data_IF_624438662580
#
_entry.id   IF_624438662580
#
_cell.length_a   1.000
_cell.length_b   1.000
_cell.length_c   1.000
_cell.angle_alpha   90.00
_cell.angle_beta   90.00
_cell.angle_gamma   90.00
#
_symmetry.space_group_name_H-M   'P 1'
#
loop_
_entity.id
_entity.type
_entity.pdbx_description
1 polymer ?
#
# COMPACT_ATOMS: atom_id res chain seq x y z
N UNK A 1 -40.07 -55.70 -75.86
CA UNK A 1 -40.82 -54.51 -76.13
C UNK A 1 -41.73 -54.31 -75.07
N UNK A 2 -41.19 -53.04 -74.46
CA UNK A 2 -42.02 -51.82 -74.22
C UNK A 2 -43.26 -51.79 -73.81
N UNK A 3 -43.73 -50.84 -72.89
CA UNK A 3 -43.01 -49.92 -71.85
C UNK A 3 -44.05 -49.30 -70.95
N UNK A 4 -44.20 -48.99 -69.70
CA UNK A 4 -44.49 -47.84 -69.06
C UNK A 4 -43.89 -47.59 -67.92
N UNK A 5 -42.93 -46.62 -67.59
CA UNK A 5 -43.08 -45.69 -66.99
C UNK A 5 -42.92 -44.55 -65.29
N UNK A 6 -42.10 -44.52 -64.85
CA UNK A 6 -41.93 -43.46 -64.36
C UNK A 6 -42.41 -42.78 -63.20
N UNK A 7 -41.70 -42.91 -61.86
CA UNK A 7 -42.11 -41.65 -60.93
C UNK A 7 -40.81 -41.67 -60.17
N UNK A 8 -40.57 -40.79 -59.69
CA UNK A 8 -38.75 -40.15 -59.41
C UNK A 8 -39.26 -40.15 -57.37
N UNK A 9 -38.05 -40.01 -56.86
CA UNK A 9 -37.56 -38.96 -55.84
C UNK A 9 -36.93 -39.59 -54.57
N UNK A 10 -35.72 -39.09 -54.82
CA UNK A 10 -35.03 -38.93 -53.09
C UNK A 10 -34.87 -39.92 -52.53
N UNK A 11 -33.86 -40.42 -51.89
CA UNK A 11 -33.41 -40.88 -50.28
C UNK A 11 -31.80 -40.50 -50.09
N UNK A 12 -31.81 -39.26 -50.40
CA UNK A 12 -31.14 -38.73 -49.13
C UNK A 12 -29.99 -39.35 -48.54
N UNK A 13 -28.72 -39.18 -48.81
CA UNK A 13 -27.57 -39.39 -47.99
C UNK A 13 -27.54 -38.87 -46.95
N UNK A 14 -28.05 -39.57 -45.97
CA UNK A 14 -28.05 -39.00 -44.44
C UNK A 14 -27.35 -39.46 -43.50
N UNK A 15 -26.02 -39.71 -44.34
CA UNK A 15 -24.72 -40.98 -42.64
C UNK A 15 -23.82 -40.01 -42.84
N UNK A 16 -23.67 -38.86 -43.22
CA UNK A 16 -22.34 -38.11 -43.02
C UNK A 16 -22.46 -36.71 -42.55
N UNK A 17 -23.96 -36.24 -41.82
CA UNK A 17 -24.32 -35.37 -41.40
C UNK A 17 -23.77 -35.43 -39.30
N UNK A 18 -24.49 -36.77 -39.16
CA UNK A 18 -24.17 -37.03 -37.68
C UNK A 18 -22.75 -37.11 -37.22
N UNK A 19 -21.83 -37.81 -37.33
CA UNK A 19 -20.73 -38.09 -37.10
C UNK A 19 -19.71 -36.63 -36.53
N UNK A 20 -19.72 -35.74 -37.77
CA UNK A 20 -19.07 -34.18 -37.21
C UNK A 20 -19.93 -33.52 -35.91
N UNK A 21 -21.17 -33.89 -35.94
CA UNK A 21 -22.03 -32.64 -34.91
C UNK A 21 -21.88 -33.52 -33.59
N UNK A 22 -21.13 -34.62 -33.71
CA UNK A 22 -20.92 -35.22 -32.47
C UNK A 22 -19.61 -35.33 -32.01
N UNK A 23 -18.28 -35.19 -32.38
CA UNK A 23 -17.03 -34.81 -31.82
C UNK A 23 -17.38 -33.04 -31.82
N UNK A 24 -18.33 -32.41 -32.28
CA UNK A 24 -17.76 -30.66 -31.35
C UNK A 24 -18.86 -31.22 -30.42
N UNK A 25 -19.89 -31.82 -30.06
CA UNK A 25 -20.11 -31.56 -28.88
C UNK A 25 -19.70 -32.22 -27.73
N UNK A 26 -18.43 -33.10 -28.03
CA UNK A 26 -17.70 -33.56 -26.89
C UNK A 26 -16.64 -32.73 -26.61
N UNK A 27 -16.39 -31.76 -26.96
CA UNK A 27 -15.34 -31.00 -27.13
C UNK A 27 -15.80 -29.64 -26.23
N UNK A 28 -16.51 -29.00 -27.01
CA UNK A 28 -17.57 -28.10 -26.41
C UNK A 28 -18.18 -27.78 -24.75
N UNK A 29 -18.66 -29.33 -24.13
CA UNK A 29 -19.04 -29.50 -22.89
C UNK A 29 -18.34 -29.44 -21.78
N UNK A 30 -16.63 -30.01 -22.31
CA UNK A 30 -16.17 -29.97 -21.15
C UNK A 30 -15.35 -28.27 -21.02
N UNK A 31 -15.46 -27.42 -22.05
CA UNK A 31 -14.94 -26.41 -21.91
C UNK A 31 -15.72 -25.55 -21.51
N UNK A 32 -17.12 -25.49 -21.44
CA UNK A 32 -18.21 -24.67 -20.89
C UNK A 32 -18.14 -25.03 -19.60
N UNK A 33 -17.98 -26.13 -19.37
CA UNK A 33 -17.67 -26.57 -17.98
C UNK A 33 -16.54 -26.22 -17.24
N UNK A 34 -15.81 -26.08 -17.73
CA UNK A 34 -14.13 -25.53 -17.13
C UNK A 34 -14.39 -23.87 -17.23
N UNK A 35 -15.14 -23.03 -17.93
CA UNK A 35 -15.77 -21.77 -17.88
C UNK A 35 -16.38 -21.73 -17.27
N UNK A 36 -17.08 -22.51 -16.69
CA UNK A 36 -18.43 -22.50 -15.64
C UNK A 36 -17.31 -22.50 -14.10
N UNK A 37 -16.69 -23.18 -13.68
CA UNK A 37 -16.15 -23.51 -12.50
C UNK A 37 -15.25 -21.59 -12.60
N UNK A 38 -14.14 -21.73 -13.56
CA UNK A 38 -13.29 -20.61 -12.93
C UNK A 38 -14.27 -19.26 -12.94
N UNK A 39 -15.77 -19.20 -13.32
CA UNK A 39 -16.49 -17.83 -13.21
C UNK A 39 -16.88 -18.32 -11.90
N UNK A 40 -17.08 -19.58 -11.21
CA UNK A 40 -17.81 -19.62 -10.09
C UNK A 40 -16.66 -19.66 -8.71
N UNK A 41 -15.63 -19.56 -9.01
CA UNK A 41 -14.41 -19.37 -8.15
C UNK A 41 -14.37 -18.46 -7.73
N UNK A 42 -14.42 -17.00 -9.06
CA UNK A 42 -14.26 -15.90 -9.15
C UNK A 42 -15.39 -15.46 -8.74
N UNK A 43 -16.53 -15.92 -8.93
CA UNK A 43 -17.70 -15.18 -7.77
C UNK A 43 -17.90 -15.75 -6.61
N UNK A 44 -17.34 -16.46 -6.07
CA UNK A 44 -17.13 -17.28 -4.70
C UNK A 44 -16.15 -16.48 -4.06
N UNK A 45 -14.66 -15.76 -4.95
CA UNK A 45 -13.64 -15.48 -4.50
C UNK A 45 -14.36 -13.77 -3.96
N UNK A 46 -14.55 -13.10 -5.14
CA UNK A 46 -15.38 -11.78 -4.79
C UNK A 46 -16.57 -12.05 -3.91
N UNK A 47 -17.24 -12.63 -3.97
CA UNK A 47 -18.25 -13.12 -2.52
C UNK A 47 -17.68 -12.96 -1.44
N UNK A 48 -16.69 -13.82 -0.80
CA UNK A 48 -15.90 -13.99 0.31
C UNK A 48 -15.23 -12.70 0.64
N UNK A 49 -14.31 -11.96 -0.42
CA UNK A 49 -14.01 -10.36 -0.25
C UNK A 49 -14.86 -9.05 -0.04
N UNK A 50 -16.28 -9.35 -0.72
CA UNK A 50 -16.91 -8.77 -0.11
C UNK A 50 -17.96 -9.15 1.47
N UNK A 51 -17.75 -10.39 1.36
CA UNK A 51 -18.30 -10.80 2.85
C UNK A 51 -17.24 -10.24 3.91
N UNK A 52 -16.01 -10.71 3.75
CA UNK A 52 -14.75 -10.17 4.80
C UNK A 52 -15.05 -8.56 4.67
N UNK A 53 -15.12 -7.64 3.60
CA UNK A 53 -15.77 -6.11 3.83
C UNK A 53 -17.38 -5.75 4.58
N UNK A 54 -17.74 -6.93 4.30
CA UNK A 54 -19.61 -6.26 5.23
C UNK A 54 -19.33 -7.21 6.51
N UNK A 55 -18.53 -7.90 6.86
CA UNK A 55 -18.36 -8.26 8.18
C UNK A 55 -17.91 -7.67 8.79
N UNK A 56 -16.68 -7.05 8.86
CA UNK A 56 -16.19 -6.01 9.35
C UNK A 56 -17.08 -4.34 9.34
N UNK A 57 -17.95 -4.49 8.36
CA UNK A 57 -19.10 -2.99 8.27
C UNK A 57 -20.15 -3.55 9.44
N UNK A 58 -20.22 -4.24 10.67
CA UNK A 58 -20.89 -4.51 11.46
C UNK A 58 -20.80 -5.54 12.90
N UNK A 59 -19.60 -4.99 13.69
CA UNK A 59 -19.19 -5.02 14.55
C UNK A 59 -18.86 -4.75 15.68
N UNK A 60 -19.83 -3.00 15.96
CA UNK A 60 -19.31 -2.42 16.67
C UNK A 60 -20.16 -2.74 18.44
N UNK A 61 -18.65 -3.11 19.11
CA UNK A 61 -19.43 -3.08 20.34
C UNK A 61 -19.75 -4.78 21.17
N UNK A 62 -18.86 -5.46 21.71
CA UNK A 62 -19.15 -5.76 23.56
C UNK A 62 -17.76 -6.47 23.74
N UNK A 63 -16.74 -5.62 24.34
CA UNK A 63 -16.36 -6.67 25.49
C UNK A 63 -15.83 -5.71 26.23
N UNK A 64 -16.37 -5.08 27.47
CA UNK A 64 -16.03 -4.47 28.34
C UNK A 64 -14.99 -5.55 29.76
N UNK A 65 -13.90 -4.93 29.62
CA UNK A 65 -13.29 -5.43 31.23
C UNK A 65 -11.64 -4.82 31.14
N UNK A 66 -11.73 -3.76 31.44
CA UNK A 66 -9.97 -3.06 32.20
C UNK A 66 -8.65 -2.81 31.30
N UNK A 67 -8.85 -1.90 30.69
CA UNK A 67 -7.33 -1.20 31.55
C UNK A 67 -7.61 0.29 31.62
N UNK A 68 -6.93 0.68 31.75
CA UNK A 68 -7.10 2.11 32.68
C UNK A 68 -6.21 3.53 32.06
N UNK A 69 -7.16 4.58 32.54
CA UNK A 69 -7.21 5.94 31.94
C UNK A 69 -6.02 6.18 30.81
N UNK A 70 -5.37 5.73 29.89
CA UNK A 70 -4.33 6.42 28.88
C UNK A 70 -5.18 6.12 27.92
N UNK A 71 -5.98 5.15 27.66
CA UNK A 71 -6.87 5.55 26.20
C UNK A 71 -7.91 5.93 26.08
N UNK A 72 -7.88 6.95 26.85
CA UNK A 72 -9.04 7.83 26.91
C UNK A 72 -8.52 9.29 26.07
N UNK A 73 -6.97 8.91 26.30
CA UNK A 73 -6.70 10.13 25.21
C UNK A 73 -6.48 9.71 23.80
N UNK A 74 -6.09 8.51 23.45
CA UNK A 74 -5.83 7.65 22.50
C UNK A 74 -6.97 7.60 21.38
N UNK A 75 -8.01 7.90 22.03
CA UNK A 75 -9.41 7.46 21.71
C UNK A 75 -10.28 8.28 20.35
N UNK A 76 -9.83 10.11 20.92
CA UNK A 76 -9.91 11.22 20.73
C UNK A 76 -9.31 11.39 19.51
N UNK A 77 -7.81 10.93 19.74
CA UNK A 77 -6.99 11.14 18.30
C UNK A 77 -6.89 9.84 17.26
N UNK A 78 -7.98 9.36 17.69
CA UNK A 78 -8.29 7.63 16.78
C UNK A 78 -9.37 8.49 15.58
N UNK A 79 -10.30 8.74 16.21
CA UNK A 79 -11.25 9.11 15.38
C UNK A 79 -11.50 9.69 14.20
N UNK A 80 -10.81 10.80 14.52
CA UNK A 80 -10.90 11.94 13.48
C UNK A 80 -9.97 11.92 12.01
N UNK A 81 -8.69 11.52 12.73
CA UNK A 81 -7.29 11.60 12.10
C UNK A 81 -7.33 10.49 10.83
N UNK A 82 -7.70 9.31 11.02
CA UNK A 82 -7.42 7.94 10.37
C UNK A 82 -7.54 8.49 8.79
N UNK A 83 -8.68 9.53 8.06
CA UNK A 83 -8.85 9.45 7.09
C UNK A 83 -7.93 10.92 6.17
N UNK A 84 -6.63 11.42 7.11
CA UNK A 84 -6.13 13.06 6.53
C UNK A 84 -4.77 12.57 6.95
N UNK A 85 -4.01 11.67 7.29
CA UNK A 85 -2.90 10.88 7.44
C UNK A 85 -2.08 9.95 6.28
N UNK A 86 -1.36 10.44 5.61
CA UNK A 86 -0.49 10.20 4.61
C UNK A 86 -0.18 8.46 5.16
N UNK A 87 -0.22 7.47 3.90
CA UNK A 87 0.12 6.52 4.39
C UNK A 87 1.75 5.90 4.09
N UNK A 88 2.23 6.56 3.43
CA UNK A 88 3.52 6.76 3.23
C UNK A 88 4.56 8.09 3.00
N UNK A 89 5.02 8.23 3.89
CA UNK A 89 5.84 9.73 3.59
C UNK A 89 7.62 9.81 4.38
N UNK A 90 8.41 11.01 3.90
CA UNK A 90 9.45 11.15 3.76
C UNK A 90 9.97 12.51 5.25
N UNK A 91 10.54 12.32 5.98
CA UNK A 91 10.44 13.77 6.94
C UNK A 91 12.09 13.95 6.37
N UNK A 92 12.44 15.43 6.03
CA UNK A 92 13.71 15.56 5.64
C UNK A 92 14.04 16.66 6.58
N UNK A 93 15.27 16.61 6.87
CA UNK A 93 15.63 17.97 8.19
C UNK A 93 16.22 19.00 7.38
N UNK A 94 15.62 19.97 6.68
CA UNK A 94 15.67 20.82 5.98
C UNK A 94 14.88 21.95 6.36
N UNK A 95 15.23 23.48 5.78
CA UNK A 95 15.23 24.24 5.50
C UNK A 95 14.50 24.79 4.14
N UNK A 96 15.05 24.25 3.24
CA UNK A 96 15.46 24.72 2.02
C UNK A 96 14.30 23.44 0.87
N UNK A 97 13.06 23.81 0.15
CA UNK A 97 12.06 23.10 0.16
C UNK A 97 12.27 23.11 -1.60
N UNK A 98 13.61 23.96 -2.36
CA UNK A 98 13.72 23.83 -3.46
C UNK A 98 15.14 22.97 -3.70
N UNK A 99 15.81 22.51 -2.85
CA UNK A 99 16.80 21.48 -2.82
C UNK A 99 16.12 20.09 -2.52
N UNK A 100 15.03 20.29 -1.69
CA UNK A 100 14.30 18.79 -1.70
C UNK A 100 13.79 18.24 -3.05
N UNK A 101 12.95 19.62 -3.57
CA UNK A 101 12.67 19.15 -5.16
C UNK A 101 13.42 18.58 -6.08
N UNK A 102 14.77 19.49 -6.29
CA UNK A 102 16.08 19.16 -6.92
C UNK A 102 16.19 17.69 -6.51
N UNK A 103 16.71 17.69 -5.62
CA UNK A 103 17.07 15.78 -4.96
C UNK A 103 15.93 14.99 -5.63
N UNK A 104 14.52 15.39 -5.21
CA UNK A 104 14.02 14.41 -6.08
C UNK A 104 13.74 14.88 -7.68
N UNK A 105 14.07 15.59 -8.27
CA UNK A 105 13.95 15.41 -9.23
C UNK A 105 12.35 15.52 -10.24
N UNK A 106 12.06 16.46 -9.32
CA UNK A 106 10.43 16.79 -9.54
C UNK A 106 10.10 17.97 -10.16
N UNK A 107 9.37 17.79 -11.39
CA UNK A 107 9.28 18.34 -12.72
C UNK A 107 7.67 18.58 -12.27
N UNK A 108 7.46 19.83 -13.41
CA UNK A 108 5.79 20.42 -13.47
C UNK A 108 5.35 20.86 -11.64
N UNK A 109 6.41 21.24 -11.20
CA UNK A 109 6.28 22.29 -10.09
C UNK A 109 5.37 23.12 -9.91
N UNK A 110 3.96 22.98 -8.87
CA UNK A 110 3.03 23.85 -9.06
C UNK A 110 3.16 23.79 -7.24
N UNK A 111 2.72 25.18 -7.45
CA UNK A 111 2.31 25.61 -5.24
C UNK A 111 1.10 25.09 -4.99
N UNK A 112 0.82 24.33 -3.82
CA UNK A 112 0.04 23.95 -3.51
C UNK A 112 -0.51 24.57 -1.95
N UNK A 113 -1.52 24.25 -1.59
CA UNK A 113 -2.02 24.27 0.44
C UNK A 113 -1.63 22.86 0.62
N UNK A 114 -1.18 22.74 2.24
CA UNK A 114 -1.23 22.02 2.92
C UNK A 114 -1.89 20.87 2.61
N UNK A 115 -3.78 21.20 2.81
CA UNK A 115 -4.39 20.50 2.86
C UNK A 115 -4.73 19.55 1.26
N UNK A 116 -4.48 20.53 0.35
CA UNK A 116 -4.26 19.84 -0.85
C UNK A 116 -3.25 18.96 -1.27
N UNK A 117 -1.95 19.50 -0.78
CA UNK A 117 -1.32 18.30 -1.10
C UNK A 117 -1.17 17.08 0.04
N UNK A 118 -1.85 17.17 0.83
CA UNK A 118 -2.28 15.68 1.58
C UNK A 118 -3.61 14.82 1.34
N UNK A 119 -4.01 15.97 0.72
CA UNK A 119 -5.56 15.14 0.05
C UNK A 119 -4.98 13.80 -0.84
N UNK A 120 -5.63 13.02 -0.18
CA UNK A 120 -5.50 11.38 -1.19
C UNK A 120 -6.07 11.25 -2.19
N UNK A 121 -5.35 11.37 -3.32
CA UNK A 121 -5.98 10.89 -4.59
C UNK A 121 -6.00 12.71 -5.44
N UNK A 122 -5.58 13.42 -5.24
CA UNK A 122 -5.37 14.52 -5.92
C UNK A 122 -4.93 14.85 -7.30
N UNK A 123 -4.74 13.87 -7.78
CA UNK A 123 -4.05 13.35 -8.70
C UNK A 123 -2.42 13.14 -9.00
N UNK A 124 -1.88 14.54 -7.65
CA UNK A 124 -0.42 14.92 -7.19
C UNK A 124 0.12 13.62 -7.08
N UNK A 125 1.06 13.37 -7.68
CA UNK A 125 1.85 12.29 -7.25
C UNK A 125 2.82 12.34 -6.29
N UNK A 126 3.66 13.50 -5.85
CA UNK A 126 4.13 14.17 -4.64
C UNK A 126 4.08 15.13 -4.45
N UNK A 127 4.22 15.16 -2.97
CA UNK A 127 3.99 16.77 -2.12
C UNK A 127 4.96 17.49 -1.44
N UNK A 128 5.60 18.34 -1.31
CA UNK A 128 6.76 18.59 -0.51
C UNK A 128 6.05 19.70 -0.01
N UNK A 129 5.84 19.49 1.68
CA UNK A 129 5.62 20.42 2.71
C UNK A 129 6.32 21.72 2.91
N UNK A 130 6.03 22.92 2.93
CA UNK A 130 6.45 23.97 3.55
C UNK A 130 7.40 23.72 4.93
N UNK A 131 8.64 24.14 5.44
CA UNK A 131 9.56 23.57 6.45
C UNK A 131 8.47 23.90 7.65
N UNK A 132 8.46 22.60 8.22
CA UNK A 132 7.73 22.67 9.74
C UNK A 132 8.46 22.47 10.86
N UNK A 133 9.18 23.51 12.19
CA UNK A 133 10.07 22.77 12.36
C UNK A 133 11.25 22.21 12.16
N UNK A 134 11.69 22.48 11.36
CA UNK A 134 13.16 22.59 10.82
C UNK A 134 12.54 21.16 10.05
N UNK A 135 11.75 20.54 9.69
CA UNK A 135 11.36 19.48 8.37
C UNK A 135 10.91 19.75 7.57
N UNK A 136 11.01 19.20 6.02
CA UNK A 136 10.16 19.30 5.67
C UNK A 136 9.69 18.09 5.27
N UNK A 137 8.73 17.86 4.69
CA UNK A 137 7.54 16.23 4.68
C UNK A 137 7.77 16.48 2.62
N UNK A 138 8.07 14.96 2.25
CA UNK A 138 7.43 14.76 1.42
C UNK A 138 6.64 13.47 1.68
N UNK A 139 5.30 13.71 0.56
CA UNK A 139 4.23 13.04 0.61
C UNK A 139 3.69 12.18 -0.39
N UNK A 140 3.82 11.18 -0.94
CA UNK A 140 2.90 10.51 -2.13
C UNK A 140 3.10 9.30 -2.26
N UNK A 141 2.18 8.82 -3.89
CA UNK A 141 2.37 7.55 -4.33
C UNK A 141 3.76 7.37 -4.67
N UNK A 142 4.29 7.93 -5.36
CA UNK A 142 5.34 7.23 -6.05
C UNK A 142 6.33 7.38 -5.02
N UNK A 143 6.59 7.59 -4.19
CA UNK A 143 7.92 7.33 -3.11
C UNK A 143 7.59 5.56 -2.47
N UNK A 144 8.81 5.00 -2.69
CA UNK A 144 8.91 3.75 -2.88
C UNK A 144 8.27 2.81 -2.07
N UNK A 145 7.71 1.83 -2.50
CA UNK A 145 7.03 0.23 -1.43
C UNK A 145 7.93 -0.54 -0.77
N UNK A 146 8.68 -0.35 0.23
CA UNK A 146 8.92 -1.55 0.77
C UNK A 146 8.87 -2.91 0.33
N UNK A 147 7.61 -3.36 0.16
CA UNK A 147 6.66 -4.67 0.05
C UNK A 147 6.82 -4.80 -1.03
N UNK A 148 6.82 -4.02 -2.45
CA UNK A 148 7.47 -3.91 -3.96
C UNK A 148 8.96 -4.20 -3.87
N UNK A 149 10.04 -3.69 -3.76
CA UNK A 149 11.06 -3.59 -4.10
C UNK A 149 11.81 -3.19 -2.50
N UNK A 150 12.07 -3.91 -1.48
CA UNK A 150 12.91 -3.29 -0.49
C UNK A 150 14.62 -2.62 -0.83
N UNK A 151 15.14 -3.08 -2.07
CA UNK A 151 16.27 -2.29 -2.63
C UNK A 151 16.47 -1.09 -3.23
N UNK A 152 15.02 -0.67 -3.89
CA UNK A 152 14.42 0.10 -4.50
C UNK A 152 14.61 1.25 -3.32
N UNK A 153 13.75 0.73 -2.28
CA UNK A 153 13.51 1.80 -1.14
C UNK A 153 14.60 2.39 -0.39
N UNK A 154 15.55 1.09 -0.33
CA UNK A 154 16.53 1.55 0.64
C UNK A 154 17.85 2.58 -0.19
N UNK A 155 18.04 2.28 -1.83
CA UNK A 155 18.96 3.39 -2.37
C UNK A 155 18.16 4.19 -2.99
N UNK A 156 16.97 4.49 -2.82
CA UNK A 156 16.17 5.88 -2.96
C UNK A 156 16.27 6.86 -1.51
N UNK A 157 15.98 6.35 -0.74
CA UNK A 157 16.55 6.82 0.79
C UNK A 157 17.88 7.38 0.76
N UNK A 158 18.83 6.13 0.58
CA UNK A 158 20.21 6.35 0.83
C UNK A 158 20.49 7.79 -0.19
N UNK A 159 20.23 7.50 -1.25
CA UNK A 159 20.61 8.89 -2.33
C UNK A 159 20.29 10.06 -1.90
N UNK A 160 18.88 9.94 -1.15
CA UNK A 160 18.39 11.42 -1.05
C UNK A 160 18.89 12.23 0.44
N UNK A 161 19.37 11.36 1.60
CA UNK A 161 20.14 11.27 2.44
C UNK A 161 21.46 12.13 2.37
N UNK A 162 22.04 11.56 1.24
CA UNK A 162 23.57 11.79 1.06
C UNK A 162 23.40 13.52 0.17
N UNK A 163 22.07 13.49 0.08
CA UNK A 163 22.38 15.01 -1.01
C UNK A 163 21.39 16.11 -0.04
N UNK A 164 20.71 15.72 0.88
CA UNK A 164 20.01 16.32 2.01
C UNK A 164 20.27 16.11 3.64
N UNK A 165 21.29 15.53 3.68
CA UNK A 165 21.84 15.09 5.17
C UNK A 165 20.75 14.28 6.17
N UNK A 166 19.78 14.33 6.76
CA UNK A 166 19.22 13.25 7.64
C UNK A 166 17.92 13.28 6.98
N UNK A 167 17.29 11.97 6.63
CA UNK A 167 16.67 11.75 5.95
C UNK A 167 15.89 10.32 6.94
N UNK A 168 14.04 10.59 7.28
CA UNK A 168 13.46 9.65 7.96
C UNK A 168 12.44 9.25 6.71
N UNK A 169 12.06 8.08 7.43
CA UNK A 169 10.88 7.19 6.53
C UNK A 169 9.58 7.07 6.88
N UNK A 170 8.57 6.59 6.70
CA UNK A 170 7.34 5.81 7.32
C UNK A 170 6.65 5.78 6.07
N UNK A 171 6.29 4.28 6.59
CA UNK A 171 5.05 3.78 5.26
C UNK A 171 4.35 3.10 6.96
N UNK A 172 3.20 2.77 6.57
CA UNK A 172 1.89 2.11 7.36
C UNK A 172 0.61 1.73 5.73
N UNK A 173 0.24 0.92 6.08
CA UNK A 173 -0.69 0.02 5.53
C UNK A 173 -1.45 -0.70 6.53
N UNK A 174 -2.74 0.24 7.40
CA UNK A 174 -3.29 -0.43 8.19
C UNK A 174 -4.11 -1.89 8.15
N UNK A 175 -4.73 -1.46 6.37
CA UNK A 175 -5.65 -2.60 6.03
C UNK A 175 -4.78 -4.58 5.91
N UNK A 176 -3.43 -4.08 5.28
CA UNK A 176 -2.82 -5.69 5.49
C UNK A 176 -1.63 -5.50 6.86
N UNK A 177 -1.74 -4.52 7.25
CA UNK A 177 -0.58 -4.78 8.78
C UNK A 177 0.98 -4.40 7.80
N UNK A 178 1.04 -4.05 6.90
CA UNK A 178 2.38 -3.56 6.58
C UNK A 178 2.77 -2.22 7.00
N UNK A 179 4.11 -2.23 7.26
CA UNK A 179 4.38 -1.00 7.59
C UNK A 179 5.91 -0.98 7.55
N UNK A 180 6.68 0.09 7.65
CA UNK A 180 8.25 0.35 7.24
C UNK A 180 8.42 2.11 8.29
N UNK A 181 10.11 1.47 8.70
CA UNK A 181 10.18 3.05 9.06
C UNK A 181 11.91 3.07 8.92
N UNK A 182 13.01 4.43 8.70
CA UNK A 182 14.07 4.09 8.16
C UNK A 182 14.47 5.47 8.78
N UNK A 183 15.85 5.56 9.57
CA UNK A 183 16.38 6.80 9.43
C UNK A 183 17.99 6.52 8.70
N UNK A 184 18.28 7.59 7.95
CA UNK A 184 19.69 7.90 7.33
C UNK A 184 20.40 9.28 7.71
N UNK A 185 21.26 9.23 7.76
CA UNK A 185 22.05 10.25 7.69
C UNK A 185 23.53 10.10 6.93
N UNK A 186 23.61 11.22 6.21
CA UNK A 186 24.49 11.49 4.86
C UNK A 186 24.91 10.23 4.24
N UNK A 187 23.66 9.69 3.63
CA UNK A 187 23.61 8.32 2.39
C UNK A 187 23.83 6.83 3.88
N UNK A 188 23.77 6.98 5.46
CA UNK A 188 24.31 5.59 6.27
C UNK A 188 22.90 5.88 6.50
N UNK A 189 22.57 4.31 6.39
CA UNK A 189 21.43 3.26 6.94
C UNK A 189 21.56 3.47 8.52
N UNK A 190 20.94 4.06 9.48
CA UNK A 190 21.02 4.34 11.07
C UNK A 190 20.66 3.65 11.87
N UNK A 191 19.58 3.45 11.23
CA UNK A 191 18.08 2.49 11.56
C UNK A 191 17.00 2.12 10.57
N UNK A 192 16.70 0.97 10.23
CA UNK A 192 15.73 0.59 9.16
C UNK A 192 14.78 -0.83 9.67
N UNK A 193 13.83 -0.61 9.33
CA UNK A 193 12.90 -1.96 9.89
C UNK A 193 11.70 -1.76 8.14
N UNK A 194 11.53 -3.04 8.02
CA UNK A 194 10.27 -3.19 7.21
C UNK A 194 9.58 -4.54 7.28
N UNK A 195 8.15 -4.61 7.26
CA UNK A 195 7.18 -5.89 7.53
C UNK A 195 6.12 -5.89 6.46
N UNK A 196 6.66 -6.85 5.63
CA UNK A 196 5.75 -7.16 4.56
C UNK A 196 4.72 -8.45 4.84
N UNK A 197 4.33 -8.89 5.91
CA UNK A 197 3.78 -10.70 6.03
C UNK A 197 5.48 -11.12 6.45
N UNK A 198 6.62 -10.84 6.24
CA UNK A 198 7.87 -11.22 6.50
C UNK A 198 8.93 -9.95 7.32
N UNK A 199 9.47 -10.46 7.43
CA UNK A 199 10.86 -8.89 7.72
C UNK A 199 11.61 -8.66 6.65
N UNK A 200 11.09 -7.61 6.20
CA UNK A 200 12.29 -7.59 4.69
C UNK A 200 13.22 -6.51 4.71
N UNK A 201 13.45 -6.04 5.62
CA UNK A 201 14.05 -5.19 6.11
C UNK A 201 14.43 -5.04 7.66
N UNK A 202 16.13 -5.16 8.30
CA UNK A 202 16.44 -4.80 9.91
C UNK A 202 17.52 -4.90 10.12
N UNK A 203 17.99 -3.58 10.17
CA UNK A 203 19.19 -2.96 10.23
C UNK A 203 19.39 -2.01 10.96
N UNK A 204 20.33 -1.99 11.81
CA UNK A 204 20.98 -0.87 13.05
C UNK A 204 20.23 -1.33 14.44
N UNK A 205 20.93 -0.90 15.22
CA UNK A 205 20.04 -1.14 16.77
C UNK A 205 18.69 -0.48 17.02
N UNK A 206 17.80 -1.18 17.51
CA UNK A 206 16.48 -0.43 17.92
C UNK A 206 16.67 0.94 18.92
N UNK A 207 16.11 1.89 18.13
CA UNK A 207 16.41 2.84 18.99
C UNK A 207 15.72 3.32 20.79
N UNK A 208 15.79 4.17 20.72
CA UNK A 208 14.96 4.22 22.35
C UNK A 208 13.63 4.43 22.03
N UNK A 209 13.14 5.26 20.68
CA UNK A 209 11.50 5.38 20.68
C UNK A 209 11.17 4.04 20.48
N UNK A 210 11.38 3.55 19.50
CA UNK A 210 11.11 1.93 19.25
C UNK A 210 10.79 1.37 20.45
N UNK A 211 11.91 1.32 21.56
CA UNK A 211 11.74 0.54 23.11
C UNK A 211 10.32 1.54 23.75
N UNK A 212 10.39 2.54 23.65
CA UNK A 212 9.30 3.30 24.39
C UNK A 212 7.99 2.79 23.88
N UNK A 213 7.98 3.11 22.85
CA UNK A 213 6.34 2.39 22.05
C UNK A 213 6.55 1.11 22.09
N UNK A 214 7.00 0.03 22.72
CA UNK A 214 7.08 -0.95 22.64
C UNK A 214 6.89 -1.46 21.09
N UNK A 215 7.18 -1.01 19.74
CA UNK A 215 7.38 -1.48 18.76
C UNK A 215 8.25 -2.93 18.59
N UNK A 216 7.53 -3.70 18.04
CA UNK A 216 8.05 -5.24 18.00
C UNK A 216 8.52 -4.81 16.52
N UNK A 217 9.96 -5.85 16.46
CA UNK A 217 11.10 -5.90 15.10
C UNK A 217 11.09 -7.44 15.29
N UNK A 218 10.93 -8.32 14.26
CA UNK A 218 11.19 -9.29 13.81
C UNK A 218 12.65 -9.74 13.25
N UNK A 219 13.11 -10.19 13.67
CA UNK A 219 14.61 -11.07 13.06
C UNK A 219 14.19 -11.66 11.80
N UNK A 220 15.38 -11.44 10.82
CA UNK A 220 15.42 -12.46 9.81
C UNK A 220 14.71 -13.39 9.50
N UNK A 221 13.84 -14.77 9.19
CA UNK A 221 12.95 -15.29 9.53
C UNK A 221 12.52 -16.10 10.57
N UNK A 222 12.46 -15.40 11.23
CA UNK A 222 12.00 -15.50 13.13
C UNK A 222 10.46 -14.74 12.73
N UNK A 223 10.17 -16.95 12.38
CA UNK A 223 8.30 -16.59 12.46
C UNK A 223 8.35 -18.29 12.67
N UNK A 224 7.14 -17.86 13.75
CA UNK A 224 6.36 -19.61 13.65
C UNK A 224 5.88 -19.94 12.97
N UNK A 225 6.29 -20.79 12.16
CA UNK A 225 4.90 -21.14 10.89
C UNK A 225 4.27 -21.93 12.05
N UNK A 226 3.87 -22.24 12.69
CA UNK A 226 2.76 -23.05 13.75
C UNK A 226 1.45 -21.54 13.92
N UNK A 227 2.21 -20.30 13.94
CA UNK A 227 1.24 -19.21 14.61
C UNK A 227 1.20 -18.32 13.49
N UNK A 228 1.38 -18.14 11.92
CA UNK A 228 1.36 -16.93 11.33
C UNK A 228 0.29 -15.79 11.91
N UNK A 229 -0.51 -16.53 12.16
CA UNK A 229 -1.96 -15.49 12.62
C UNK A 229 -1.53 -14.43 13.62
N UNK A 230 -1.02 -15.43 14.67
CA UNK A 230 -0.67 -14.83 15.98
C UNK A 230 0.14 -13.62 15.49
N UNK A 231 1.40 -13.50 15.11
CA UNK A 231 2.55 -13.11 14.47
C UNK A 231 1.69 -11.84 13.69
N UNK A 232 0.76 -11.85 12.65
CA UNK A 232 0.44 -10.91 12.03
C UNK A 232 -0.14 -10.21 12.76
N UNK A 233 -1.21 -10.42 13.87
CA UNK A 233 -2.01 -9.62 14.63
C UNK A 233 -1.47 -8.63 15.67
N UNK A 234 0.03 -9.37 16.26
CA UNK A 234 0.90 -8.58 17.26
C UNK A 234 1.41 -7.39 16.05
N UNK A 235 2.14 -7.58 14.60
CA UNK A 235 2.96 -6.69 13.76
C UNK A 235 1.86 -5.55 13.60
N UNK A 236 0.84 -6.12 13.46
CA UNK A 236 -0.25 -4.70 13.37
C UNK A 236 -0.25 -3.62 14.58
N UNK A 237 0.16 -4.10 15.57
CA UNK A 237 0.21 -3.19 16.77
C UNK A 237 1.05 -2.23 16.85
N UNK A 238 1.95 -2.20 15.45
CA UNK A 238 3.03 -1.50 15.10
C UNK A 238 2.62 -0.14 14.04
N UNK A 239 1.38 -0.38 13.62
CA UNK A 239 0.55 0.26 12.57
C UNK A 239 -0.14 1.74 13.39
N UNK A 240 -0.26 1.65 14.50
CA UNK A 240 -0.79 2.27 15.08
C UNK A 240 -0.15 3.38 15.74
N UNK A 241 0.90 2.88 15.65
CA UNK A 241 2.09 3.60 16.45
C UNK A 241 3.46 4.28 15.75
N UNK A 242 3.21 4.28 14.38
CA UNK A 242 4.14 4.88 13.15
C UNK A 242 4.05 6.25 13.66
N UNK A 243 2.81 7.08 13.92
CA UNK A 243 2.63 8.27 13.70
C UNK A 243 3.78 9.16 14.92
N UNK A 244 3.42 7.96 16.48
CA UNK A 244 3.59 8.50 17.40
C UNK A 244 5.77 8.46 17.25
N UNK A 245 5.89 6.77 16.39
CA UNK A 245 7.43 6.92 15.98
C UNK A 245 8.05 8.24 15.24
N UNK A 246 7.31 8.79 14.70
CA UNK A 246 7.60 10.15 13.61
C UNK A 246 7.52 11.05 14.46
N UNK A 247 6.13 11.50 15.62
CA UNK A 247 6.40 12.55 16.41
C UNK A 247 7.90 12.60 17.36
N UNK A 248 8.27 11.40 17.82
CA UNK A 248 9.52 11.02 18.14
C UNK A 248 10.86 11.66 17.84
N UNK A 249 10.89 11.25 16.19
CA UNK A 249 11.84 11.38 15.53
C UNK A 249 11.85 12.67 15.00
N UNK A 250 11.07 13.03 14.45
CA UNK A 250 11.19 14.42 13.30
C UNK A 250 9.70 14.58 13.62
N UNK A 251 8.49 14.67 12.86
CA UNK A 251 7.05 15.39 12.56
C UNK A 251 6.08 14.54 12.16
N UNK A 252 4.68 14.25 13.21
CA UNK A 252 3.49 13.40 12.96
C UNK A 252 3.02 14.17 11.42
N UNK A 253 2.65 14.44 10.10
CA UNK A 253 1.79 14.63 9.89
C UNK A 253 0.61 14.95 10.20
N UNK A 254 -0.08 14.49 10.91
CA UNK A 254 -0.85 14.27 11.65
C UNK A 254 -1.72 15.83 12.34
N UNK A 255 -0.07 16.09 13.38
CA UNK A 255 -0.59 17.11 14.22
C UNK A 255 -0.09 18.53 13.86
N UNK A 256 0.50 18.60 12.59
CA UNK A 256 -0.09 19.98 11.90
C UNK A 256 -0.94 20.66 11.86
N UNK A 257 -1.02 21.44 12.46
CA UNK A 257 -2.52 22.87 11.82
C UNK A 257 -2.11 23.55 10.94
N UNK A 258 -3.08 23.80 9.62
CA UNK A 258 -2.98 23.94 8.00
C UNK A 258 -3.03 25.26 8.44
N UNK A 259 -4.33 26.02 9.56
CA UNK A 259 -4.47 27.28 10.03
C UNK A 259 -2.86 28.18 9.69
N UNK A 260 -1.98 27.53 10.52
CA UNK A 260 -0.76 28.19 10.92
C UNK A 260 0.31 28.23 10.00
N UNK A 261 -0.12 27.56 8.86
CA UNK A 261 1.03 27.44 7.14
C UNK A 261 0.00 27.81 5.96
N UNK A 262 -0.96 28.93 6.23
CA UNK A 262 -1.86 29.14 5.31
C UNK A 262 -0.93 30.60 4.72
N UNK A 263 0.30 30.83 4.99
CA UNK A 263 0.89 31.84 4.18
C UNK A 263 2.15 31.05 3.58
N UNK A 264 2.11 29.81 4.19
CA UNK A 264 3.18 29.21 3.46
C UNK A 264 2.73 27.96 2.44
N UNK A 265 2.84 27.95 1.42
CA UNK A 265 2.76 27.26 0.20
C UNK A 265 4.24 26.17 0.48
N UNK A 266 2.89 25.09 -0.24
CA UNK A 266 4.34 23.63 -0.45
C UNK A 266 3.95 23.84 -2.03
N UNK A 267 5.20 22.28 -1.95
CA UNK A 267 4.85 22.05 -4.43
C UNK A 267 4.68 20.85 -4.37
N UNK A 268 3.67 20.77 -5.22
CA UNK A 268 3.49 19.34 -5.81
C UNK A 268 3.66 19.37 -6.88
N UNK A 269 4.22 18.15 -7.27
CA UNK A 269 5.05 17.34 -9.00
C UNK A 269 4.91 16.40 -9.43
N UNK A 270 5.77 15.83 -10.42
CA UNK A 270 5.36 14.60 -10.43
C UNK A 270 6.98 14.15 -10.59
N UNK A 271 7.64 12.85 -10.47
CA UNK A 271 8.75 12.33 -10.39
C UNK A 271 9.58 11.72 -12.34
N UNK A 272 10.58 12.70 -12.48
CA UNK A 272 11.23 11.74 -13.70
C UNK A 272 10.97 10.13 -13.99
N UNK A 273 9.92 9.98 -15.25
CA UNK A 273 10.34 8.45 -15.07
C UNK A 273 11.76 8.38 -16.18
N UNK A 274 12.42 7.29 -14.62
CA UNK A 274 13.70 6.49 -15.34
C UNK A 274 13.31 6.32 -17.06
N UNK A 275 13.91 6.82 -18.05
CA UNK A 275 13.44 6.20 -19.41
C UNK A 275 14.67 5.11 -18.72
N UNK A 276 13.95 3.62 -19.41
CA UNK A 276 14.89 2.34 -19.77
C UNK A 276 15.54 2.85 -20.58
N UNK A 277 16.97 2.46 -20.16
CA UNK A 277 18.18 2.76 -21.47
C UNK A 277 18.54 0.93 -21.88
#
# INVERSE_FOLDING_TARGET
MNVSKFTAIFAMDGRGASAASQDHATIILPLLLLLGTVLMIGALLIMVIRRYLRTRGGKLFTSAGQQTQAEFHSERFFQSSIFQCPNRWVAIKSANPQAVQTALGLHNPTPCSWTEGMAQGSGQKLFISPPVRGWILVVGSLLPEPGEDVDACFRFLQRLSRELGEVQFFSVNRAVGHHAWARFECGRAIRGYAWAGETLWNQGRKTWAERKLSLRCYDYYEGDTRNHFAQIERSRANTEKILLLASIWSLDPSSVDDSALTDALGIAGDLSQAKPR
#
